data_IF_428095374239
#
_entry.id   IF_428095374239
#
_cell.length_a   1.000
_cell.length_b   1.000
_cell.length_c   1.000
_cell.angle_alpha   90.00
_cell.angle_beta   90.00
_cell.angle_gamma   90.00
#
_symmetry.space_group_name_H-M   'P 1'
#
loop_
_entity.id
_entity.type
_entity.pdbx_description
1 polymer ?
#
# COMPACT_ATOMS: atom_id res chain seq x y z
N UNK A 1 33.58 41.47 4.63
CA UNK A 1 33.09 40.62 5.78
C UNK A 1 31.72 40.33 4.92
N UNK A 2 30.61 40.78 4.80
CA UNK A 2 29.27 40.79 4.40
C UNK A 2 29.00 40.45 3.58
N UNK A 3 29.70 40.31 2.37
CA UNK A 3 29.64 39.45 1.02
C UNK A 3 29.91 38.06 1.46
N UNK A 4 30.74 37.68 2.32
CA UNK A 4 31.45 36.35 2.53
C UNK A 4 30.34 35.48 3.17
N UNK A 5 30.08 36.25 4.22
CA UNK A 5 29.01 35.78 4.95
C UNK A 5 27.28 35.62 4.41
N UNK A 6 27.23 36.19 3.11
CA UNK A 6 26.17 35.87 2.05
C UNK A 6 26.81 34.92 1.61
N UNK A 7 27.86 34.68 1.01
CA UNK A 7 27.68 33.04 0.51
C UNK A 7 27.87 31.45 0.73
N UNK A 8 28.04 32.31 2.28
CA UNK A 8 28.48 30.79 2.88
C UNK A 8 26.69 30.67 3.25
N UNK A 9 26.18 31.78 3.70
CA UNK A 9 24.47 31.00 4.04
C UNK A 9 23.64 31.05 3.38
N UNK A 10 23.79 31.70 1.60
CA UNK A 10 23.58 30.77 0.39
C UNK A 10 24.09 29.17 0.10
N UNK A 11 25.01 29.02 0.42
CA UNK A 11 25.83 27.17 0.47
C UNK A 11 25.43 26.23 1.51
N UNK A 12 24.49 27.12 2.54
CA UNK A 12 23.92 26.36 3.69
C UNK A 12 22.25 26.03 3.29
N UNK A 13 21.77 27.01 2.29
CA UNK A 13 20.81 26.71 2.08
C UNK A 13 20.72 25.62 0.63
N UNK A 14 21.32 25.21 -0.22
CA UNK A 14 21.08 24.73 -1.29
C UNK A 14 21.93 23.36 -0.52
N UNK A 15 22.25 22.75 0.54
CA UNK A 15 22.48 21.60 1.10
C UNK A 15 21.64 21.29 1.25
N UNK A 16 20.05 22.03 1.53
CA UNK A 16 19.04 21.60 2.38
C UNK A 16 18.06 21.14 1.41
N UNK A 17 18.36 20.81 0.05
CA UNK A 17 17.69 19.84 -1.01
C UNK A 17 18.25 18.64 -1.42
N UNK A 18 18.26 17.47 0.30
CA UNK A 18 18.41 16.52 -0.33
C UNK A 18 17.08 15.97 -0.67
N UNK A 19 16.58 15.85 -1.19
CA UNK A 19 15.77 14.86 -1.79
C UNK A 19 16.07 13.58 -0.94
N UNK A 20 15.47 13.35 0.38
CA UNK A 20 14.72 11.85 0.45
C UNK A 20 13.87 11.58 -0.62
N UNK A 21 14.04 11.11 -1.15
CA UNK A 21 13.60 9.85 -2.46
C UNK A 21 13.20 9.10 -1.32
N UNK A 22 11.93 9.21 -0.05
CA UNK A 22 12.03 8.25 0.49
C UNK A 22 11.11 6.64 -0.47
N UNK A 23 12.33 6.11 -0.97
CA UNK A 23 12.73 4.78 -1.58
C UNK A 23 11.51 4.23 -0.76
N UNK A 24 9.96 3.78 -1.03
CA UNK A 24 9.61 3.23 -0.41
C UNK A 24 10.11 1.54 -1.19
N UNK A 25 11.02 1.22 -0.56
CA UNK A 25 11.19 -0.04 -0.35
C UNK A 25 9.68 -0.57 0.46
N UNK A 26 9.05 -0.60 0.04
CA UNK A 26 7.61 -1.64 0.74
C UNK A 26 7.80 -2.91 0.53
N UNK A 27 8.32 -3.60 1.52
CA UNK A 27 8.67 -4.95 1.61
C UNK A 27 7.22 -5.63 1.12
N UNK A 28 6.95 -6.08 -0.06
CA UNK A 28 5.54 -6.89 0.21
C UNK A 28 4.64 -7.59 0.87
N UNK A 29 5.20 -7.34 2.63
CA UNK A 29 3.96 -7.11 3.50
C UNK A 29 3.48 -5.55 4.11
N UNK A 30 4.02 -4.79 3.28
CA UNK A 30 3.76 -3.50 3.95
C UNK A 30 2.96 -2.62 2.93
N UNK A 31 2.11 -3.73 2.09
CA UNK A 31 1.21 -2.56 0.80
C UNK A 31 0.07 -2.95 1.23
N UNK A 32 -0.75 -1.89 1.05
CA UNK A 32 -2.54 -1.63 1.56
C UNK A 32 -3.21 -3.37 1.22
N UNK A 33 -3.95 -3.61 2.11
CA UNK A 33 -4.88 -4.61 1.45
C UNK A 33 -6.17 -3.98 0.95
N UNK A 34 -6.24 -4.63 -0.06
CA UNK A 34 -8.00 -4.96 -0.76
C UNK A 34 -8.62 -6.42 -0.28
N UNK A 35 -9.66 -6.45 0.46
CA UNK A 35 -10.46 -7.87 -0.11
C UNK A 35 -11.17 -7.78 -0.36
N UNK A 36 -11.64 -9.01 -1.49
CA UNK A 36 -12.76 -9.01 -2.47
C UNK A 36 -13.11 -10.47 -1.73
N UNK A 37 -14.18 -10.50 -2.32
CA UNK A 37 -15.48 -11.48 -2.07
C UNK A 37 -15.30 -12.68 -2.59
N UNK A 38 -15.22 -12.11 -3.50
CA UNK A 38 -14.28 -14.10 -4.70
C UNK A 38 -13.75 -13.58 -5.53
N UNK A 39 -12.66 -14.68 -6.12
CA UNK A 39 -11.66 -15.06 -6.97
C UNK A 39 -11.62 -14.25 -8.41
N UNK A 40 -13.02 -14.24 -8.94
CA UNK A 40 -12.96 -13.16 -10.06
C UNK A 40 -12.53 -11.87 -9.88
N UNK A 41 -13.14 -11.37 -8.42
CA UNK A 41 -13.06 -9.84 -8.42
C UNK A 41 -11.51 -9.80 -8.19
N UNK A 42 -10.95 -10.78 -7.55
CA UNK A 42 -9.52 -10.71 -6.99
C UNK A 42 -8.54 -10.32 -8.29
N UNK A 43 -8.85 -10.99 -9.70
CA UNK A 43 -8.22 -11.15 -10.48
C UNK A 43 -8.83 -9.21 -11.44
N UNK A 44 -9.96 -8.92 -11.56
CA UNK A 44 -9.76 -7.69 -11.90
C UNK A 44 -9.36 -6.52 -10.97
N UNK A 45 -9.53 -6.48 -9.94
CA UNK A 45 -8.68 -5.76 -8.49
C UNK A 45 -7.34 -5.90 -8.98
N UNK A 46 -6.57 -7.24 -9.02
CA UNK A 46 -5.40 -7.23 -9.05
C UNK A 46 -4.77 -6.66 -10.56
N UNK A 47 -5.48 -6.38 -11.42
CA UNK A 47 -5.69 -6.20 -12.96
C UNK A 47 -5.48 -4.50 -12.97
N UNK A 48 -6.32 -3.62 -12.06
CA UNK A 48 -6.44 -2.42 -11.79
C UNK A 48 -5.52 -1.69 -10.58
N UNK A 49 -5.39 -2.63 -9.79
CA UNK A 49 -4.33 -1.48 -8.89
C UNK A 49 -2.82 -2.28 -8.82
N UNK A 50 -2.59 -3.16 -9.68
CA UNK A 50 -1.23 -3.40 -9.91
C UNK A 50 -0.51 -3.79 -8.78
N UNK A 51 1.25 -3.47 -8.92
CA UNK A 51 1.52 -3.95 -7.93
C UNK A 51 1.48 -3.26 -6.62
N UNK A 52 0.49 -2.36 -6.35
CA UNK A 52 0.46 -0.96 -5.23
C UNK A 52 -0.69 -1.65 -3.95
N UNK A 53 -1.01 -2.52 -4.76
CA UNK A 53 -1.94 -3.07 -3.23
C UNK A 53 -1.70 -5.03 -3.32
N UNK A 54 -1.97 -5.38 -1.79
CA UNK A 54 -1.83 -6.72 -1.78
C UNK A 54 -4.05 -7.31 -1.87
N UNK A 55 -3.94 -7.62 -2.86
CA UNK A 55 -5.58 -8.16 -3.39
C UNK A 55 -5.46 -9.59 -2.63
N UNK A 56 -6.85 -10.04 -1.65
CA UNK A 56 -6.89 -11.17 -1.05
C UNK A 56 -8.49 -11.64 -1.02
N UNK A 57 -9.07 -12.62 -1.49
CA UNK A 57 -10.25 -13.26 -1.78
C UNK A 57 -10.20 -13.79 -0.53
N UNK A 58 -11.96 -13.18 0.27
CA UNK A 58 -12.45 -14.20 1.04
C UNK A 58 -12.79 -15.29 1.27
N UNK A 59 -13.91 -15.31 -0.05
CA UNK A 59 -14.11 -17.08 -0.11
C UNK A 59 -12.83 -18.00 -1.10
N UNK A 60 -12.72 -18.77 -0.27
CA UNK A 60 -11.82 -20.10 -1.48
C UNK A 60 -12.48 -20.28 -2.62
N UNK A 61 -11.50 -20.38 -3.59
CA UNK A 61 -11.62 -21.14 -4.48
C UNK A 61 -12.41 -22.49 -4.54
N UNK A 62 -13.31 -22.50 -5.16
CA UNK A 62 -14.42 -23.40 -5.36
C UNK A 62 -15.30 -23.48 -4.08
N UNK A 63 -15.83 -22.52 -3.31
CA UNK A 63 -16.56 -22.49 -2.35
C UNK A 63 -17.80 -21.27 -2.84
N UNK A 64 -18.99 -22.17 -2.27
CA UNK A 64 -20.21 -20.98 -2.55
C UNK A 64 -20.00 -19.78 -1.57
N UNK A 65 -20.36 -18.14 -2.08
CA UNK A 65 -20.19 -17.47 -1.39
C UNK A 65 -21.31 -17.17 -0.65
N UNK A 66 -22.50 -17.94 -1.26
CA UNK A 66 -23.81 -17.89 -0.18
C UNK A 66 -23.82 -18.57 1.35
N UNK A 67 -22.91 -19.86 1.31
CA UNK A 67 -22.82 -20.66 2.24
C UNK A 67 -21.46 -20.44 2.94
N UNK A 68 -20.85 -19.68 2.66
CA UNK A 68 -18.87 -19.55 3.40
C UNK A 68 -19.01 -18.76 4.39
N UNK A 69 -18.94 -19.58 5.89
CA UNK A 69 -18.59 -18.94 6.99
C UNK A 69 -16.88 -18.02 7.11
N UNK A 70 -16.46 -17.01 7.13
CA UNK A 70 -15.45 -16.53 7.09
C UNK A 70 -14.83 -16.64 8.68
N UNK A 71 -13.37 -17.32 8.50
CA UNK A 71 -12.98 -17.57 10.11
C UNK A 71 -12.39 -16.16 10.88
N UNK A 72 -12.43 -16.41 12.11
CA UNK A 72 -12.64 -15.22 13.01
C UNK A 72 -11.24 -14.21 12.60
N UNK A 73 -9.87 -15.04 11.94
CA UNK A 73 -8.71 -14.38 11.81
C UNK A 73 -9.44 -13.24 10.22
N UNK A 74 -10.25 -14.05 9.11
CA UNK A 74 -10.34 -13.55 8.37
C UNK A 74 -11.49 -12.39 8.54
N UNK A 75 -12.09 -12.29 9.27
CA UNK A 75 -12.89 -10.93 9.93
C UNK A 75 -11.64 -9.96 10.58
N UNK A 76 -10.88 -9.93 11.39
CA UNK A 76 -9.36 -9.27 11.46
C UNK A 76 -8.69 -8.99 10.22
N UNK A 77 -8.64 -9.98 9.61
CA UNK A 77 -7.48 -9.31 7.90
C UNK A 77 -8.75 -8.31 7.26
N UNK A 78 -10.09 -8.16 7.33
CA UNK A 78 -11.12 -7.51 6.44
C UNK A 78 -11.27 -6.30 7.23
N UNK A 79 -10.62 -6.56 8.64
CA UNK A 79 -10.82 -4.53 9.54
C UNK A 79 -9.93 -4.30 9.03
N UNK A 80 -8.73 -4.73 8.75
CA UNK A 80 -7.34 -3.80 8.09
C UNK A 80 -7.59 -3.55 6.68
N UNK A 81 -8.04 -4.23 6.11
CA UNK A 81 -8.03 -3.86 4.60
C UNK A 81 -8.30 -2.39 4.80
N UNK A 82 -7.87 -1.69 3.52
CA UNK A 82 -8.35 -0.46 2.91
C UNK A 82 -9.48 -0.25 2.31
N UNK A 83 -10.25 -1.88 1.72
CA UNK A 83 -10.85 -1.70 0.57
C UNK A 83 -11.67 -2.76 0.47
N UNK A 84 -12.92 -3.36 0.86
CA UNK A 84 -13.58 -4.69 0.17
C UNK A 84 -14.79 -4.44 -0.56
N UNK A 85 -14.71 -5.26 -1.47
CA UNK A 85 -15.27 -5.35 -2.82
C UNK A 85 -16.31 -6.90 -2.78
#
# INVERSE_FOLDING_TARGET
>A
MKRTFLYILAALLAASCKNNSVQNNKSEGDKPVITVTIEPLRYFTEAIAGDNFNVISMVPKGSSPETYDPTPQQLVDLAKSKAYF
#
